data_IF_003087837602
#
_entry.id   IF_003087837602
#
_cell.length_a   1.000
_cell.length_b   1.000
_cell.length_c   1.000
_cell.angle_alpha   90.00
_cell.angle_beta   90.00
_cell.angle_gamma   90.00
#
_symmetry.space_group_name_H-M   'P 1'
#
loop_
_entity.id
_entity.type
_entity.pdbx_description
1 polymer ?
#
# COMPACT_ATOMS: atom_id res chain seq x y z
N UNK A 1 29.87 -22.72 14.40
CA UNK A 1 28.73 -21.42 14.04
C UNK A 1 27.55 -22.10 13.06
N UNK A 2 26.38 -22.26 13.59
CA UNK A 2 24.87 -22.59 12.76
C UNK A 2 24.84 -21.65 12.06
N UNK A 3 24.42 -22.17 10.68
CA UNK A 3 24.20 -20.89 9.68
C UNK A 3 23.11 -21.06 9.69
N UNK A 4 23.08 -19.31 9.74
CA UNK A 4 21.65 -18.83 9.62
C UNK A 4 20.46 -19.39 8.64
N UNK A 5 19.19 -19.89 9.26
CA UNK A 5 18.14 -20.89 7.97
C UNK A 5 17.80 -19.68 7.02
N UNK A 6 17.71 -18.19 6.75
CA UNK A 6 17.47 -17.85 6.01
C UNK A 6 18.54 -16.56 5.37
N UNK A 7 18.47 -15.72 4.04
CA UNK A 7 19.63 -14.61 4.06
C UNK A 7 18.46 -13.60 4.88
N UNK A 8 17.28 -13.32 4.84
CA UNK A 8 16.49 -12.54 5.01
C UNK A 8 15.16 -12.75 6.09
N UNK A 9 14.89 -11.83 6.72
CA UNK A 9 13.18 -12.43 7.52
C UNK A 9 12.75 -11.03 7.57
N UNK A 10 11.42 -11.26 6.60
CA UNK A 10 10.67 -9.71 6.44
C UNK A 10 9.63 -10.15 7.52
N UNK A 11 9.27 -9.22 8.73
CA UNK A 11 8.08 -9.37 9.38
C UNK A 11 7.03 -8.47 9.59
N UNK A 12 6.00 -8.74 8.87
CA UNK A 12 4.71 -8.06 8.06
C UNK A 12 4.49 -8.17 6.45
N UNK A 13 3.58 -9.37 6.52
CA UNK A 13 3.18 -9.21 4.80
C UNK A 13 2.12 -8.26 4.26
N UNK A 14 2.22 -7.01 4.64
CA UNK A 14 1.47 -6.22 3.79
C UNK A 14 2.14 -5.75 2.49
N UNK A 15 1.63 -4.62 1.37
CA UNK A 15 1.86 -4.68 0.30
C UNK A 15 3.74 -4.78 0.11
N UNK A 16 4.13 -3.45 1.33
CA UNK A 16 5.49 -3.25 1.44
C UNK A 16 6.77 -4.67 1.48
N UNK A 17 6.10 -5.06 2.28
CA UNK A 17 6.81 -6.75 3.07
C UNK A 17 7.02 -8.08 1.67
N UNK A 18 5.52 -7.61 1.15
CA UNK A 18 5.33 -8.84 0.68
C UNK A 18 6.19 -8.26 -1.13
N UNK A 19 6.52 -7.39 -1.46
CA UNK A 19 7.28 -6.58 -2.44
C UNK A 19 8.72 -6.75 -1.96
N UNK A 20 9.06 -6.37 -0.85
CA UNK A 20 10.48 -6.56 -0.28
C UNK A 20 10.74 -8.14 -0.65
N UNK A 21 10.12 -9.39 0.14
CA UNK A 21 10.00 -10.31 -0.21
C UNK A 21 10.10 -11.24 -1.72
N UNK A 22 9.31 -10.61 -2.60
CA UNK A 22 9.13 -10.76 -4.05
C UNK A 22 10.85 -10.18 -4.48
N UNK A 23 11.02 -8.92 -4.51
CA UNK A 23 12.56 -8.42 -4.50
C UNK A 23 13.86 -9.43 -4.29
N UNK A 24 14.09 -9.52 -2.95
CA UNK A 24 15.28 -10.06 -2.41
C UNK A 24 14.56 -11.43 -3.09
N UNK A 25 13.74 -11.96 -2.86
CA UNK A 25 13.45 -13.23 -3.50
C UNK A 25 14.14 -13.63 -4.97
N UNK A 26 13.38 -12.69 -6.03
CA UNK A 26 13.61 -12.53 -7.13
C UNK A 26 15.08 -12.33 -7.30
N UNK A 27 15.86 -11.83 -6.17
CA UNK A 27 17.72 -11.41 -6.55
C UNK A 27 18.56 -12.68 -6.14
N UNK A 28 17.60 -14.01 -5.70
CA UNK A 28 18.13 -15.19 -5.29
C UNK A 28 18.73 -15.23 -3.57
N UNK A 29 17.81 -14.21 -2.77
CA UNK A 29 18.00 -14.54 -1.30
C UNK A 29 17.10 -15.65 -1.10
N UNK A 30 17.51 -16.35 0.23
CA UNK A 30 16.18 -17.14 1.20
C UNK A 30 15.88 -16.04 2.02
N UNK A 31 14.11 -16.23 1.93
CA UNK A 31 13.56 -15.50 2.19
C UNK A 31 12.61 -16.18 3.48
N UNK A 32 12.23 -15.47 4.51
CA UNK A 32 11.15 -15.77 5.00
C UNK A 32 10.33 -14.16 5.60
N UNK A 33 8.88 -14.46 5.15
CA UNK A 33 7.64 -13.47 5.34
C UNK A 33 6.91 -14.16 6.43
N UNK A 34 7.17 -13.23 7.28
CA UNK A 34 5.76 -13.66 8.30
C UNK A 34 4.55 -12.53 8.71
N UNK A 35 3.43 -12.73 8.62
CA UNK A 35 2.14 -11.54 8.54
C UNK A 35 1.57 -12.15 9.94
N UNK A 36 1.00 -11.66 10.43
CA UNK A 36 0.01 -11.66 11.80
C UNK A 36 -1.81 -11.78 11.34
N UNK A 37 -1.72 -11.49 9.89
CA UNK A 37 -2.94 -11.46 9.20
C UNK A 37 -2.99 -12.75 8.55
N UNK A 38 -4.49 -13.95 9.01
CA UNK A 38 -4.23 -15.08 8.25
C UNK A 38 -4.80 -15.09 6.91
N UNK A 39 -4.07 -15.88 5.99
CA UNK A 39 -4.63 -16.01 4.61
C UNK A 39 -6.16 -16.35 4.29
N UNK A 40 -6.89 -16.91 5.10
CA UNK A 40 -8.12 -16.00 4.80
C UNK A 40 -8.82 -15.05 5.82
N UNK A 41 -9.35 -14.14 4.84
CA UNK A 41 -10.10 -12.61 6.13
C UNK A 41 -11.34 -13.53 6.21
N UNK A 42 -11.57 -12.86 7.92
CA UNK A 42 -12.64 -13.31 8.89
C UNK A 42 -14.05 -12.99 8.01
N UNK A 43 -15.05 -13.42 7.93
CA UNK A 43 -16.49 -13.21 7.83
C UNK A 43 -17.04 -11.43 7.93
N UNK A 44 -16.40 -10.94 8.72
CA UNK A 44 -16.27 -9.31 8.51
C UNK A 44 -15.21 -9.05 7.99
N UNK A 45 -14.18 -9.14 7.57
CA UNK A 45 -13.78 -8.29 6.33
C UNK A 45 -13.81 -7.65 5.87
N UNK A 46 -13.90 -6.00 5.82
CA UNK A 46 -14.27 -5.31 4.82
C UNK A 46 -12.84 -5.08 3.80
N UNK A 47 -13.59 -5.46 2.56
CA UNK A 47 -12.84 -5.36 1.24
C UNK A 47 -11.85 -4.14 1.05
N UNK A 48 -10.68 -4.03 1.02
CA UNK A 48 -9.56 -3.02 0.82
C UNK A 48 -9.62 -2.12 -0.22
N UNK A 49 -10.58 -0.76 -0.10
CA UNK A 49 -10.91 -0.01 -1.42
C UNK A 49 -9.81 1.17 -1.42
N UNK A 50 -8.72 0.73 -0.94
CA UNK A 50 -7.69 1.48 -1.56
C UNK A 50 -6.74 1.22 -2.37
N UNK A 51 -5.92 2.16 -2.91
CA UNK A 51 -5.23 2.19 -4.59
C UNK A 51 -3.57 2.84 -3.71
N UNK A 52 -2.85 2.40 -4.78
CA UNK A 52 -1.45 2.76 -4.95
C UNK A 52 -1.25 3.78 -6.02
N UNK A 53 -0.98 4.62 -5.92
CA UNK A 53 0.08 5.27 -6.98
C UNK A 53 1.24 5.23 -6.94
N UNK A 54 1.88 4.36 -8.22
CA UNK A 54 3.14 3.64 -8.58
C UNK A 54 3.59 4.86 -8.81
N UNK A 55 4.41 5.62 -8.52
CA UNK A 55 5.70 6.98 -9.50
C UNK A 55 6.24 6.51 -10.67
N UNK A 56 7.03 6.67 -11.11
CA UNK A 56 8.11 6.19 -12.24
C UNK A 56 9.07 5.67 -11.83
N UNK A 57 10.02 5.89 -10.65
CA UNK A 57 11.09 5.40 -9.58
C UNK A 57 10.25 4.02 -9.54
N UNK A 58 9.42 3.82 -9.18
CA UNK A 58 8.61 2.76 -8.20
C UNK A 58 8.69 1.43 -9.22
N UNK A 59 8.53 1.41 -10.26
CA UNK A 59 8.61 0.61 -11.87
C UNK A 59 9.96 -0.24 -11.43
N UNK A 60 10.67 0.35 -11.97
CA UNK A 60 12.11 -0.75 -11.90
C UNK A 60 12.38 -1.63 -11.05
N UNK A 61 11.56 -1.38 -9.61
CA UNK A 61 11.39 -1.92 -8.32
C UNK A 61 11.10 -3.21 -8.64
N UNK A 62 9.85 -2.84 -9.33
CA UNK A 62 8.59 -3.56 -9.63
C UNK A 62 8.42 -4.71 -10.72
N UNK A 63 9.75 -3.78 -11.54
CA UNK A 63 10.30 -5.08 -12.64
C UNK A 63 11.71 -6.10 -12.19
N UNK A 64 12.35 -5.44 -11.71
CA UNK A 64 13.35 -6.21 -11.22
C UNK A 64 12.42 -7.48 -10.06
N UNK A 65 11.68 -6.90 -9.19
CA UNK A 65 10.60 -7.82 -8.68
C UNK A 65 9.92 -9.30 -9.56
N UNK A 66 9.80 -8.63 -10.61
CA UNK A 66 8.51 -10.01 -11.51
C UNK A 66 7.04 -9.47 -11.08
N UNK A 67 7.07 -8.21 -11.04
CA UNK A 67 5.84 -7.86 -10.78
C UNK A 67 5.32 -6.64 -11.72
N UNK A 68 5.85 -6.03 -12.37
CA UNK A 68 5.51 -5.35 -13.56
C UNK A 68 4.52 -5.69 -14.13
N UNK A 69 4.86 -6.34 -15.11
CA UNK A 69 4.03 -7.20 -16.34
C UNK A 69 1.93 -7.15 -15.68
N UNK A 70 2.01 -8.04 -14.31
CA UNK A 70 0.76 -8.30 -14.06
C UNK A 70 0.25 -6.74 -13.29
N UNK A 71 1.03 -5.97 -12.53
CA UNK A 71 0.82 -4.81 -12.05
C UNK A 71 0.24 -3.69 -13.41
N UNK A 72 0.66 -3.75 -14.36
CA UNK A 72 0.16 -2.59 -15.27
C UNK A 72 -1.27 -3.12 -16.07
N UNK A 73 -1.28 -4.27 -16.27
CA UNK A 73 -2.91 -5.01 -16.18
C UNK A 73 -3.75 -4.44 -16.01
N UNK A 74 -3.91 -4.42 -14.30
CA UNK A 74 -4.82 -3.87 -13.83
C UNK A 74 -4.35 -1.96 -13.24
N UNK A 75 -3.29 -1.53 -13.87
CA UNK A 75 -3.21 -0.15 -13.80
C UNK A 75 -4.27 1.00 -14.60
N UNK A 76 -4.02 2.23 -13.91
CA UNK A 76 -4.71 3.30 -14.61
C UNK A 76 -3.34 4.37 -14.57
N UNK A 77 -3.15 4.81 -16.03
CA UNK A 77 -2.13 6.15 -16.21
C UNK A 77 -2.70 6.99 -15.21
N UNK A 78 -1.69 8.03 -14.81
CA UNK A 78 -1.69 9.20 -14.37
C UNK A 78 -0.88 10.26 -15.18
N UNK A 79 -1.65 10.79 -15.94
CA UNK A 79 -1.72 11.90 -16.83
C UNK A 79 -1.17 13.01 -16.76
N UNK A 80 -2.22 13.40 -15.66
CA UNK A 80 -2.43 14.95 -15.20
C UNK A 80 -2.37 14.90 -13.30
N UNK A 81 -1.98 16.01 -12.94
CA UNK A 81 -2.52 16.28 -11.34
C UNK A 81 -3.07 18.01 -11.39
N UNK A 82 -4.57 17.90 -11.00
CA UNK A 82 -5.25 19.20 -10.84
C UNK A 82 -5.33 19.24 -9.37
N UNK A 83 -5.06 20.35 -9.16
CA UNK A 83 -5.21 20.90 -7.99
C UNK A 83 -6.07 22.13 -7.55
N UNK A 84 -6.98 21.98 -7.06
CA UNK A 84 -8.29 22.52 -7.28
C UNK A 84 -8.35 23.50 -5.59
N UNK A 85 -8.40 24.43 -5.59
CA UNK A 85 -9.17 25.39 -4.51
C UNK A 85 -10.49 25.90 -4.27
N UNK A 86 -11.32 25.57 -3.29
CA UNK A 86 -12.39 25.99 -3.18
C UNK A 86 -13.08 26.22 -2.18
N UNK A 87 -14.26 27.12 -2.02
CA UNK A 87 -14.42 28.28 -0.95
C UNK A 87 -15.93 27.29 -0.13
N UNK A 88 -15.95 25.72 -0.47
CA UNK A 88 -16.71 25.11 0.15
C UNK A 88 -18.54 25.17 0.02
N UNK A 89 -18.68 25.93 -1.47
CA UNK A 89 -20.13 26.24 -1.98
C UNK A 89 -19.73 25.68 -3.64
N UNK A 90 -18.45 24.74 -3.86
CA UNK A 90 -18.74 24.39 -5.17
C UNK A 90 -17.93 25.60 -5.90
N UNK A 91 -17.28 26.92 -5.82
CA UNK A 91 -16.92 27.88 -6.31
C UNK A 91 -15.49 27.51 -5.90
N UNK A 92 -15.01 27.42 -7.22
CA UNK A 92 -13.37 27.40 -7.78
C UNK A 92 -13.18 28.49 -7.54
N UNK A 93 -11.39 29.02 -6.35
CA UNK A 93 -11.32 30.02 -6.57
C UNK A 93 -10.21 29.99 -7.14
N UNK A 94 -9.37 28.54 -7.17
CA UNK A 94 -7.54 28.98 -8.31
C UNK A 94 -7.85 27.15 -8.81
N UNK A 95 -7.62 27.05 -9.35
CA UNK A 95 -7.03 25.83 -10.21
C UNK A 95 -5.54 25.99 -10.49
N UNK A 96 -5.15 24.91 -10.47
CA UNK A 96 -3.77 24.71 -11.46
C UNK A 96 -3.62 23.11 -11.67
N UNK A 97 -2.84 22.90 -13.12
CA UNK A 97 -2.90 21.57 -13.70
C UNK A 97 -1.31 21.21 -13.94
N UNK A 98 -1.01 20.19 -13.63
CA UNK A 98 0.16 19.84 -13.68
C UNK A 98 0.43 18.92 -14.75
N UNK A 99 0.17 18.26 -16.10
CA UNK A 99 0.62 17.43 -17.14
C UNK A 99 1.72 17.01 -17.72
N UNK A 100 1.70 15.74 -17.58
CA UNK A 100 2.88 14.69 -18.09
C UNK A 100 3.98 15.47 -18.93
N UNK A 101 3.08 15.82 -20.23
CA UNK A 101 4.02 16.06 -21.14
C UNK A 101 4.64 17.34 -20.81
N UNK A 102 4.33 18.60 -20.03
CA UNK A 102 4.96 19.69 -19.94
C UNK A 102 7.32 19.08 -19.52
N UNK A 103 6.71 17.74 -19.07
CA UNK A 103 8.04 17.39 -18.60
C UNK A 103 8.60 16.21 -19.64
N UNK A 104 7.95 15.60 -20.72
CA UNK A 104 8.19 14.94 -21.66
C UNK A 104 7.52 13.35 -21.62
N UNK A 105 6.88 13.22 -20.28
CA UNK A 105 6.64 12.24 -20.40
C UNK A 105 5.10 12.04 -21.23
N UNK A 106 4.90 10.41 -20.62
CA UNK A 106 2.92 9.85 -21.23
C UNK A 106 2.74 9.84 -19.84
N UNK A 107 3.10 9.92 -19.00
CA UNK A 107 2.35 9.51 -17.49
C UNK A 107 3.74 9.61 -16.69
N UNK A 108 2.97 10.30 -15.23
CA UNK A 108 3.60 10.33 -13.68
C UNK A 108 3.72 8.88 -13.00
N UNK A 109 2.69 8.44 -13.57
CA UNK A 109 3.28 6.80 -12.90
C UNK A 109 1.52 6.39 -13.09
N UNK A 110 1.34 5.40 -12.40
CA UNK A 110 0.24 4.53 -12.17
C UNK A 110 -0.72 4.30 -10.77
N UNK A 111 -1.73 4.09 -11.07
CA UNK A 111 -2.97 4.01 -9.79
C UNK A 111 -3.29 2.57 -10.28
N UNK A 112 -2.96 1.38 -8.99
CA UNK A 112 -3.54 0.20 -8.53
C UNK A 112 -4.25 0.00 -7.49
N UNK A 113 -4.96 -0.34 -7.67
CA UNK A 113 -5.75 -1.40 -6.61
C UNK A 113 -4.95 -2.19 -5.71
N UNK A 114 -4.96 -1.60 -4.65
CA UNK A 114 -4.03 -2.24 -3.27
C UNK A 114 -4.63 -4.26 -3.35
N UNK A 115 -5.93 -4.86 -3.75
CA UNK A 115 -6.14 -5.84 -3.53
C UNK A 115 -5.54 -6.40 -5.07
N UNK A 116 -5.65 -5.85 -6.46
CA UNK A 116 -4.64 -6.37 -7.57
C UNK A 116 -2.95 -7.02 -6.98
N UNK A 117 -2.65 -5.30 -6.60
CA UNK A 117 -1.31 -5.37 -5.84
C UNK A 117 -1.15 -6.59 -5.34
N UNK A 118 -1.70 -6.50 -3.91
CA UNK A 118 -1.73 -8.11 -3.32
C UNK A 118 -1.75 -9.28 -3.78
N UNK A 119 -2.60 -9.93 -4.88
CA UNK A 119 -2.61 -10.45 -5.74
C UNK A 119 -1.80 -11.17 -6.98
N UNK A 120 -1.21 -10.15 -7.05
CA UNK A 120 -0.15 -9.75 -8.07
C UNK A 120 1.14 -10.59 -7.00
N UNK A 121 1.70 -9.97 -5.73
CA UNK A 121 2.92 -10.52 -5.17
C UNK A 121 2.51 -11.65 -4.81
N UNK A 122 1.42 -12.26 -3.58
CA UNK A 122 1.08 -13.32 -3.32
C UNK A 122 1.45 -14.16 -4.69
N UNK A 123 0.78 -14.46 -5.83
CA UNK A 123 1.25 -15.42 -7.23
C UNK A 123 2.59 -14.67 -7.00
N UNK A 124 3.54 -13.97 -7.09
CA UNK A 124 4.92 -13.79 -7.67
C UNK A 124 5.80 -14.91 -6.34
N UNK A 125 5.81 -14.34 -5.07
CA UNK A 125 6.13 -15.30 -3.99
C UNK A 125 5.41 -16.66 -3.89
N UNK A 126 4.61 -17.20 -4.12
CA UNK A 126 4.45 -18.39 -4.60
C UNK A 126 5.26 -19.05 -5.88
N UNK A 127 5.78 -18.62 -6.44
CA UNK A 127 6.24 -18.71 -7.62
C UNK A 127 7.90 -19.16 -7.62
N UNK A 128 8.49 -18.34 -6.37
CA UNK A 128 9.59 -17.81 -5.61
C UNK A 128 10.11 -19.32 -4.83
N UNK A 129 10.83 -20.71 -4.85
CA UNK A 129 10.99 -21.49 -4.34
C UNK A 129 12.14 -21.41 -3.27
N UNK A 130 13.04 -19.69 -3.17
CA UNK A 130 13.46 -19.82 -2.40
C UNK A 130 13.17 -18.39 -0.96
N UNK A 131 11.63 -18.58 -1.39
CA UNK A 131 10.50 -17.19 -0.19
C UNK A 131 9.05 -18.01 0.16
N UNK A 132 9.81 -18.17 1.63
CA UNK A 132 8.60 -18.83 2.59
C UNK A 132 7.60 -17.15 2.83
N UNK A 133 6.01 -17.81 2.68
CA UNK A 133 5.21 -16.80 3.42
C UNK A 133 4.42 -17.27 4.38
N UNK A 134 4.57 -17.19 5.82
CA UNK A 134 3.75 -17.75 6.50
C UNK A 134 2.61 -16.84 7.12
N UNK A 135 1.46 -16.96 7.32
CA UNK A 135 0.56 -15.94 7.54
C UNK A 135 -0.25 -16.45 9.08
N UNK A 136 -1.01 -15.78 9.28
CA UNK A 136 -1.43 -16.10 10.56
C UNK A 136 -0.97 -15.79 11.88
N UNK A 137 0.64 -15.76 11.67
CA UNK A 137 1.17 -15.86 13.12
C UNK A 137 2.23 -14.20 13.40
N UNK A 138 2.68 -13.84 14.54
CA UNK A 138 3.32 -12.67 14.58
C UNK A 138 4.80 -12.82 14.42
N UNK A 139 5.22 -11.93 14.85
CA UNK A 139 6.70 -11.42 15.85
C UNK A 139 6.83 -11.38 16.67
N UNK A 140 6.96 -12.25 17.89
CA UNK A 140 6.53 -12.16 19.42
C UNK A 140 8.02 -11.17 19.74
N UNK A 141 9.23 -11.47 19.30
CA UNK A 141 10.33 -11.71 19.84
C UNK A 141 11.47 -11.54 18.56
N UNK A 142 12.21 -10.17 18.46
CA UNK A 142 13.40 -9.97 17.69
C UNK A 142 14.47 -9.86 18.85
N UNK A 143 15.72 -11.07 18.59
CA UNK A 143 17.00 -10.95 19.44
C UNK A 143 18.09 -10.84 18.33
N UNK A 144 18.71 -9.63 18.38
CA UNK A 144 19.83 -9.43 17.56
C UNK A 144 20.88 -9.82 18.09
N UNK A 145 21.82 -10.64 17.43
CA UNK A 145 22.84 -11.12 17.41
C UNK A 145 24.32 -10.69 16.62
N UNK A 146 25.70 -10.91 17.01
CA UNK A 146 26.46 -9.96 15.95
C UNK A 146 26.59 -10.51 14.60
N UNK A 147 26.24 -11.59 14.10
CA UNK A 147 25.90 -12.33 12.91
C UNK A 147 24.54 -12.76 12.07
N UNK A 148 23.04 -12.89 13.22
CA UNK A 148 22.29 -13.47 12.96
C UNK A 148 21.19 -12.43 13.59
N UNK A 149 19.57 -12.17 13.20
CA UNK A 149 18.66 -12.18 13.87
C UNK A 149 17.88 -13.38 14.27
N UNK A 150 17.42 -13.50 15.73
CA UNK A 150 16.70 -14.74 15.84
C UNK A 150 15.24 -14.01 16.41
N UNK A 151 14.51 -14.25 15.69
CA UNK A 151 12.94 -14.44 15.61
C UNK A 151 12.24 -15.26 16.07
N UNK A 152 11.22 -14.89 17.33
CA UNK A 152 10.29 -16.00 17.84
C UNK A 152 9.01 -15.51 17.30
N UNK A 153 8.29 -16.31 16.77
CA UNK A 153 6.65 -16.13 16.17
C UNK A 153 5.97 -16.37 17.31
N UNK A 154 4.36 -15.99 17.74
CA UNK A 154 3.42 -15.88 18.32
C UNK A 154 3.41 -17.40 18.57
N UNK A 155 3.65 -18.59 18.04
CA UNK A 155 3.60 -19.71 18.11
C UNK A 155 4.70 -20.68 18.48
N UNK A 156 5.41 -19.76 19.30
CA UNK A 156 6.58 -20.13 19.65
C UNK A 156 8.07 -20.90 18.75
N UNK A 157 7.19 -20.85 17.14
CA UNK A 157 7.98 -21.25 16.21
C UNK A 157 9.64 -19.99 16.45
N UNK A 158 10.95 -20.83 16.44
CA UNK A 158 11.85 -19.79 15.87
C UNK A 158 12.30 -19.58 14.40
N UNK A 159 13.00 -18.21 13.96
CA UNK A 159 13.71 -18.48 12.78
C UNK A 159 14.55 -17.72 12.99
N UNK A 160 15.84 -18.17 12.08
CA UNK A 160 16.53 -17.27 12.45
C UNK A 160 17.43 -16.55 10.91
N UNK A 161 18.04 -15.56 10.87
CA UNK A 161 18.35 -14.39 10.08
C UNK A 161 19.30 -13.80 9.68
N UNK A 162 20.14 -13.86 8.40
CA UNK A 162 21.32 -12.94 8.45
C UNK A 162 21.09 -11.34 8.51
N UNK A 163 19.27 -11.20 7.89
CA UNK A 163 19.08 -9.31 8.56
C UNK A 163 17.44 -9.60 8.47
N UNK A 164 16.80 -9.13 9.74
CA UNK A 164 15.74 -8.75 9.81
C UNK A 164 15.13 -7.61 9.46
N UNK A 165 13.88 -7.26 8.67
CA UNK A 165 13.19 -6.13 8.29
C UNK A 165 12.12 -5.80 8.69
N UNK A 166 11.82 -5.24 9.63
CA UNK A 166 10.24 -5.05 10.36
C UNK A 166 9.45 -3.66 9.10
N UNK A 167 8.80 -4.88 8.51
CA UNK A 167 7.33 -4.03 7.29
C UNK A 167 6.14 -4.40 8.02
N UNK A 168 5.80 -4.45 9.99
CA UNK A 168 4.97 -4.58 10.24
C UNK A 168 3.80 -3.18 10.50
N UNK A 169 4.09 -2.15 9.72
CA UNK A 169 3.17 -1.69 9.74
C UNK A 169 3.13 -0.03 10.57
N UNK A 170 2.42 0.86 10.68
CA UNK A 170 2.67 2.09 11.09
C UNK A 170 2.73 1.70 12.56
N UNK A 171 1.91 0.64 13.23
CA UNK A 171 2.22 0.22 14.55
C UNK A 171 2.96 -0.90 14.67
N UNK A 172 4.39 -0.80 14.05
CA UNK A 172 5.11 -1.48 14.82
C UNK A 172 5.31 -2.02 16.15
N UNK A 173 4.76 -3.26 16.25
CA UNK A 173 5.83 -3.72 17.68
C UNK A 173 6.74 -4.04 17.78
N UNK A 174 7.82 -4.50 16.78
CA UNK A 174 9.07 -4.71 16.77
C UNK A 174 9.77 -3.08 16.66
N UNK A 175 9.52 -2.36 16.26
CA UNK A 175 9.73 -0.90 16.32
C UNK A 175 9.93 -0.69 17.86
N UNK A 176 9.17 -0.76 18.30
CA UNK A 176 8.78 -0.92 19.86
C UNK A 176 9.17 -1.33 20.87
N UNK A 177 9.41 -2.66 20.45
CA UNK A 177 10.45 -3.53 21.41
C UNK A 177 11.35 -3.12 21.32
N UNK A 178 12.32 -2.71 20.04
CA UNK A 178 13.67 -2.66 19.80
C UNK A 178 13.96 -0.83 20.90
N UNK A 179 13.04 -0.22 21.31
CA UNK A 179 13.26 0.85 21.57
C UNK A 179 13.54 2.40 20.89
N UNK A 180 13.00 1.73 19.52
CA UNK A 180 13.57 2.95 18.26
C UNK A 180 12.19 3.92 18.73
N UNK A 181 12.62 4.76 18.74
CA UNK A 181 12.02 6.23 19.51
C UNK A 181 11.37 7.10 17.99
N UNK A 182 9.78 7.37 18.49
CA UNK A 182 9.15 7.75 17.17
C UNK A 182 8.99 9.11 17.71
N UNK A 183 8.74 10.10 16.59
CA UNK A 183 8.56 11.53 16.78
C UNK A 183 7.02 11.71 15.91
N UNK A 184 5.83 12.01 16.79
CA UNK A 184 4.35 11.61 15.88
C UNK A 184 3.91 13.22 16.22
N UNK A 185 3.39 13.21 14.57
CA UNK A 185 2.27 13.87 14.75
C UNK A 185 0.65 12.72 14.37
N UNK A 186 -0.49 13.73 15.13
CA UNK A 186 -1.97 12.69 15.18
C UNK A 186 -2.69 14.11 14.65
N UNK A 187 -2.85 13.99 13.31
CA UNK A 187 -3.89 14.62 12.76
C UNK A 187 -5.54 14.36 13.40
N UNK A 188 -5.85 15.73 13.25
CA UNK A 188 -7.77 15.77 13.72
C UNK A 188 -8.69 15.08 12.76
N UNK A 189 -7.80 14.91 11.60
CA UNK A 189 -8.31 14.21 10.48
C UNK A 189 -8.60 12.62 10.04
N UNK A 190 -9.64 12.20 9.58
CA UNK A 190 -9.70 10.88 8.96
C UNK A 190 -10.16 10.94 7.76
N UNK A 191 -9.49 10.11 7.15
CA UNK A 191 -9.82 9.71 5.78
C UNK A 191 -10.37 8.36 5.34
N UNK A 192 -11.50 8.68 4.26
CA UNK A 192 -12.68 8.05 3.90
C UNK A 192 -12.12 7.83 2.45
N UNK A 193 -12.04 5.96 2.47
CA UNK A 193 -11.19 5.62 1.01
C UNK A 193 -12.32 4.76 0.58
N UNK A 194 -12.86 5.38 -0.69
CA UNK A 194 -14.04 4.18 -1.45
C UNK A 194 -14.02 4.84 -2.90
N UNK A 195 -14.48 4.04 -4.05
CA UNK A 195 -14.59 4.13 -5.27
C UNK A 195 -15.77 4.69 -5.59
N UNK A 196 -15.94 5.51 -6.58
CA UNK A 196 -16.84 5.75 -7.72
C UNK A 196 -17.21 5.60 -9.20
N UNK A 197 -18.09 5.11 -9.62
CA UNK A 197 -18.07 6.20 -10.93
C UNK A 197 -18.85 6.88 -11.58
N UNK A 198 -18.65 7.54 -12.66
CA UNK A 198 -19.31 8.86 -12.77
C UNK A 198 -19.28 9.42 -13.92
N UNK A 199 -19.64 9.89 -14.76
CA UNK A 199 -20.49 10.62 -16.43
C UNK A 199 -19.35 10.64 -17.43
N UNK A 200 -18.29 11.58 -17.17
CA UNK A 200 -17.54 11.99 -17.84
C UNK A 200 -15.97 11.39 -17.34
N UNK A 201 -15.14 11.12 -18.12
CA UNK A 201 -14.39 10.35 -18.18
C UNK A 201 -12.94 11.23 -17.50
N UNK A 202 -12.32 10.33 -16.74
CA UNK A 202 -11.29 11.49 -16.02
C UNK A 202 -9.99 11.82 -16.90
N UNK A 203 -10.00 10.84 -17.96
CA UNK A 203 -8.50 11.61 -18.46
C UNK A 203 -7.34 11.22 -18.66
N UNK A 204 -7.16 10.19 -17.58
CA UNK A 204 -5.82 10.25 -16.52
C UNK A 204 -5.64 11.32 -15.71
N UNK A 205 -6.35 11.66 -15.63
CA UNK A 205 -6.26 13.02 -14.30
C UNK A 205 -6.83 13.07 -13.03
N UNK A 206 -5.76 13.17 -12.07
CA UNK A 206 -6.13 12.98 -10.55
C UNK A 206 -6.28 14.47 -10.05
N UNK A 207 -7.58 14.37 -9.51
CA UNK A 207 -7.64 15.69 -8.84
C UNK A 207 -7.82 16.14 -7.79
N UNK A 208 -7.28 16.64 -6.92
CA UNK A 208 -7.44 17.03 -5.74
C UNK A 208 -7.91 18.42 -5.38
N UNK A 209 -9.37 18.66 -4.65
CA UNK A 209 -9.94 19.44 -4.27
C UNK A 209 -9.41 19.74 -2.64
N UNK A 210 -8.95 21.12 -2.77
CA UNK A 210 -8.94 21.74 -1.15
C UNK A 210 -9.95 22.02 -0.72
N UNK A 211 -10.52 22.21 0.17
CA UNK A 211 -11.65 22.81 1.16
C UNK A 211 -11.40 22.72 2.75
N UNK A 212 -12.39 23.24 3.54
CA UNK A 212 -11.94 23.82 4.83
C UNK A 212 -12.55 22.28 5.84
N UNK A 213 -12.98 21.33 5.57
CA UNK A 213 -12.55 19.97 6.19
C UNK A 213 -11.38 18.97 6.12
N UNK A 214 -10.73 19.50 4.62
CA UNK A 214 -9.63 19.19 3.99
C UNK A 214 -9.57 18.30 2.63
N UNK A 215 -8.34 18.04 1.86
CA UNK A 215 -8.79 17.65 0.82
C UNK A 215 -9.72 16.10 0.40
N UNK A 216 -10.04 16.73 -0.59
CA UNK A 216 -11.26 15.64 -1.63
C UNK A 216 -10.65 15.00 -3.18
N UNK A 217 -9.68 14.01 -2.70
CA UNK A 217 -9.00 13.50 -3.75
C UNK A 217 -9.75 12.37 -4.65
N UNK A 218 -9.71 12.47 -5.90
CA UNK A 218 -10.14 11.70 -6.96
C UNK A 218 -9.05 11.41 -7.94
N UNK A 219 -8.67 9.77 -7.78
CA UNK A 219 -7.35 9.00 -8.61
C UNK A 219 -8.05 8.30 -9.59
N UNK A 220 -7.57 8.32 -10.88
CA UNK A 220 -8.32 7.51 -11.77
C UNK A 220 -8.50 6.15 -11.64
N UNK A 221 -9.18 5.02 -11.75
CA UNK A 221 -9.41 3.38 -11.68
C UNK A 221 -9.33 3.38 -13.42
N UNK A 222 -9.32 1.78 -13.45
CA UNK A 222 -9.99 1.71 -14.28
C UNK A 222 -11.38 1.62 -14.30
N UNK A 223 -12.40 1.36 -15.79
CA UNK A 223 -13.31 1.28 -15.60
C UNK A 223 -14.12 0.41 -15.58
N UNK A 224 -15.42 0.67 -14.41
CA UNK A 224 -16.09 -0.05 -13.95
C UNK A 224 -17.34 -0.53 -14.63
N UNK A 225 -17.63 -1.80 -15.42
CA UNK A 225 -19.13 -1.81 -15.81
C UNK A 225 -19.02 -1.12 -16.98
N UNK A 226 -18.36 -0.50 -18.12
CA UNK A 226 -18.04 0.61 -18.92
C UNK A 226 -18.42 2.32 -18.26
N UNK A 227 -18.26 2.48 -17.30
CA UNK A 227 -18.46 3.91 -16.80
C UNK A 227 -17.47 4.26 -15.88
N UNK A 228 -17.15 5.15 -16.21
CA UNK A 228 -15.21 5.92 -15.45
C UNK A 228 -15.37 6.07 -14.57
N UNK A 229 -14.43 5.59 -13.72
CA UNK A 229 -14.32 5.43 -12.39
C UNK A 229 -13.36 6.34 -11.43
N UNK A 230 -13.28 6.30 -9.99
CA UNK A 230 -12.30 6.85 -9.87
C UNK A 230 -11.91 6.41 -8.03
N UNK A 231 -10.59 6.15 -7.44
CA UNK A 231 -10.91 5.66 -6.31
C UNK A 231 -10.60 7.87 -5.78
N UNK A 232 -11.75 7.44 -4.32
CA UNK A 232 -11.82 8.67 -3.14
C UNK A 232 -11.30 8.63 -2.19
N UNK A 233 -10.55 9.66 -1.81
CA UNK A 233 -9.64 9.76 -0.59
C UNK A 233 -10.44 11.01 0.02
N UNK A 234 -10.95 11.41 0.93
CA UNK A 234 -11.72 12.33 1.11
C UNK A 234 -11.33 12.53 2.90
N UNK A 235 -10.93 13.47 3.14
CA UNK A 235 -10.45 14.15 4.53
C UNK A 235 -11.03 15.13 4.96
N UNK A 236 -11.28 14.51 6.31
CA UNK A 236 -13.01 14.93 7.16
C UNK A 236 -12.19 14.99 8.58
N UNK A 237 -12.71 16.25 9.51
CA UNK A 237 -13.28 15.77 10.80
C UNK A 237 -13.05 14.90 11.28
N UNK A 238 -13.14 13.85 12.16
CA UNK A 238 -13.59 12.59 12.97
C UNK A 238 -14.46 12.34 13.03
N UNK A 239 -15.38 13.77 13.32
CA UNK A 239 -16.99 13.70 13.58
C UNK A 239 -17.63 13.60 12.55
N UNK A 240 -17.04 14.21 11.36
CA UNK A 240 -17.81 14.27 10.09
C UNK A 240 -18.14 12.86 9.70
N UNK A 241 -16.47 12.68 9.67
CA UNK A 241 -16.36 11.07 9.15
C UNK A 241 -17.61 10.00 9.58
N UNK A 242 -17.01 9.47 10.96
CA UNK A 242 -17.98 9.12 11.64
C UNK A 242 -19.44 8.96 11.05
N UNK A 243 -20.13 10.34 11.15
CA UNK A 243 -21.87 10.39 10.76
C UNK A 243 -21.62 10.51 9.48
N UNK A 244 -20.63 10.54 8.00
CA UNK A 244 -20.80 10.14 6.97
C UNK A 244 -20.54 8.43 6.99
N UNK A 245 -20.10 7.81 7.30
CA UNK A 245 -20.05 6.14 7.94
C UNK A 245 -21.23 5.90 8.42
N UNK A 246 -21.62 6.22 9.45
CA UNK A 246 -23.01 6.08 10.09
C UNK A 246 -24.41 5.90 9.14
N UNK A 247 -24.25 6.59 7.93
CA UNK A 247 -25.39 7.09 7.10
C UNK A 247 -25.65 5.43 6.69
N UNK A 248 -26.83 5.48 6.68
CA UNK A 248 -27.72 4.39 6.10
C UNK A 248 -27.37 4.29 3.84
N UNK A 249 -26.97 3.18 3.48
CA UNK A 249 -26.86 3.54 1.92
C UNK A 249 -28.31 3.68 1.18
N UNK A 250 -28.38 4.58 0.64
CA UNK A 250 -29.80 4.45 0.12
C UNK A 250 -29.74 3.61 -1.57
#
# INVERSE_FOLDING_TARGET
LQSSEYDILIAGGGLAGMLAAAAFGSAGYTVACVDRIPAKPGPSARPDARTTALLRPSKSILEKAGIWEGAIEGATPLRALRIVESNGNAQIRKSIEFDASEIGLQEFGWNVSNRILREILERRIRGLANVSLTRGRAVARVLNRDFEAITELSDGTRLSAKLAIAADGRNSAIRDRLGIDVVGYRSRQTALAFSVSHKQPHGGASIEIHERGGPFTLVPLEDSSGRPSSAVVWMESAAIAERLVSRPRR
#
